data_IF_784959732513
#
_entry.id   IF_784959732513
#
_cell.length_a   1.000
_cell.length_b   1.000
_cell.length_c   1.000
_cell.angle_alpha   90.00
_cell.angle_beta   90.00
_cell.angle_gamma   90.00
#
_symmetry.space_group_name_H-M   'P 1'
#
loop_
_entity.id
_entity.type
_entity.pdbx_description
1 polymer ?
#
# COMPACT_ATOMS: atom_id res chain seq x y z
N UNK A 1 -48.26 25.29 -23.78
CA UNK A 1 -47.58 24.28 -24.03
C UNK A 1 -46.71 24.45 -22.46
N UNK A 2 -46.73 25.58 -21.72
CA UNK A 2 -45.90 25.79 -20.44
C UNK A 2 -46.02 24.73 -19.15
N UNK A 3 -47.28 24.92 -18.80
CA UNK A 3 -48.00 23.77 -17.58
C UNK A 3 -47.49 22.45 -17.89
N UNK A 4 -47.11 21.48 -18.80
CA UNK A 4 -47.16 20.23 -19.01
C UNK A 4 -45.63 19.76 -18.45
N UNK A 5 -44.52 20.91 -18.54
CA UNK A 5 -43.68 20.41 -18.27
C UNK A 5 -42.67 21.20 -16.94
N UNK A 6 -43.90 21.50 -16.22
CA UNK A 6 -43.61 21.57 -14.90
C UNK A 6 -43.96 20.41 -14.09
N UNK A 7 -44.94 19.98 -14.18
CA UNK A 7 -45.62 19.01 -13.57
C UNK A 7 -44.68 17.78 -14.06
N UNK A 8 -43.80 17.83 -14.89
CA UNK A 8 -42.97 16.57 -14.99
C UNK A 8 -41.60 16.78 -14.45
N UNK A 9 -41.61 17.73 -13.83
CA UNK A 9 -40.18 18.56 -13.66
C UNK A 9 -40.45 18.14 -11.61
N UNK A 10 -41.21 18.35 -11.29
CA UNK A 10 -42.15 18.20 -10.22
C UNK A 10 -42.22 16.63 -9.66
N UNK A 11 -42.58 15.77 -10.40
CA UNK A 11 -42.38 14.62 -10.27
C UNK A 11 -41.18 13.60 -10.07
N UNK A 12 -40.16 14.19 -10.98
CA UNK A 12 -38.81 13.64 -11.20
C UNK A 12 -37.82 14.57 -9.42
N UNK A 13 -38.52 15.09 -8.91
CA UNK A 13 -37.57 15.92 -8.03
C UNK A 13 -38.24 15.19 -6.82
N UNK A 14 -39.73 14.44 -6.76
CA UNK A 14 -39.93 13.60 -5.89
C UNK A 14 -39.97 12.49 -5.56
N UNK A 15 -39.63 11.76 -7.18
CA UNK A 15 -39.52 10.57 -7.03
C UNK A 15 -37.43 10.58 -6.71
N UNK A 16 -36.74 10.93 -6.93
CA UNK A 16 -35.15 11.27 -6.48
C UNK A 16 -35.18 11.69 -5.05
N UNK A 17 -35.79 12.36 -4.39
CA UNK A 17 -36.24 12.42 -2.61
C UNK A 17 -36.80 10.80 -2.07
N UNK A 18 -37.90 10.44 -2.43
CA UNK A 18 -37.85 8.83 -2.31
C UNK A 18 -36.59 8.19 -2.26
N UNK A 19 -36.16 8.06 -3.20
CA UNK A 19 -35.38 7.02 -4.30
C UNK A 19 -34.14 7.17 -3.29
N UNK A 20 -33.53 8.70 -2.68
CA UNK A 20 -32.41 8.70 -1.90
C UNK A 20 -32.70 8.23 -0.38
N UNK A 21 -33.77 8.26 0.23
CA UNK A 21 -34.67 7.90 1.71
C UNK A 21 -33.95 6.23 1.38
N UNK A 22 -34.24 5.09 0.15
CA UNK A 22 -34.64 3.80 0.14
C UNK A 22 -32.82 3.63 0.01
N UNK A 23 -32.27 4.42 -0.70
CA UNK A 23 -31.01 3.72 -1.20
C UNK A 23 -29.60 4.33 -0.36
N UNK A 24 -30.12 5.98 0.42
CA UNK A 24 -29.05 6.39 1.42
C UNK A 24 -29.18 6.41 2.96
N UNK A 25 -30.50 6.27 3.18
CA UNK A 25 -30.70 5.85 4.27
C UNK A 25 -29.98 4.47 5.21
N UNK A 26 -30.57 3.43 4.97
CA UNK A 26 -29.54 1.70 4.43
C UNK A 26 -27.74 1.66 4.69
N UNK A 27 -27.47 2.75 3.85
CA UNK A 27 -26.31 2.72 3.70
C UNK A 27 -25.42 3.97 4.78
N UNK A 28 -26.35 4.84 5.78
CA UNK A 28 -25.87 5.66 6.67
C UNK A 28 -26.09 5.00 7.53
N UNK A 29 -26.87 3.78 8.21
CA UNK A 29 -27.14 2.62 9.36
C UNK A 29 -25.83 2.06 9.03
N UNK A 30 -25.87 1.28 8.31
CA UNK A 30 -24.27 0.50 7.95
C UNK A 30 -23.20 0.86 8.56
N UNK A 31 -23.00 2.49 8.38
CA UNK A 31 -21.57 3.48 8.56
C UNK A 31 -21.49 3.70 10.16
N UNK A 32 -22.68 3.84 10.52
CA UNK A 32 -23.01 4.29 11.94
C UNK A 32 -22.63 2.67 12.61
N UNK A 33 -23.36 1.57 12.31
CA UNK A 33 -23.08 0.43 13.08
C UNK A 33 -21.51 -0.26 13.24
N UNK A 34 -20.93 0.49 11.65
CA UNK A 34 -19.19 0.00 11.93
C UNK A 34 -18.47 0.75 12.46
N UNK A 35 -19.34 2.06 12.81
CA UNK A 35 -18.14 2.79 13.81
C UNK A 35 -18.81 2.62 15.14
N UNK A 36 -20.13 2.37 15.33
CA UNK A 36 -20.68 1.89 17.09
C UNK A 36 -20.08 0.21 17.97
N UNK A 37 -19.70 -0.63 16.70
CA UNK A 37 -19.33 -1.99 17.33
C UNK A 37 -18.10 -2.02 17.67
N UNK A 38 -17.05 -1.18 18.11
CA UNK A 38 -15.87 -0.87 18.82
C UNK A 38 -16.44 -0.12 20.31
N UNK A 39 -17.24 -0.87 21.21
CA UNK A 39 -17.25 -0.48 22.80
C UNK A 39 -18.02 -1.21 23.57
N UNK A 40 -17.68 -1.19 24.54
CA UNK A 40 -18.28 -2.33 25.83
C UNK A 40 -18.20 -3.79 25.81
N UNK A 41 -17.93 -4.56 26.38
CA UNK A 41 -17.48 -4.70 28.15
C UNK A 41 -16.45 -4.74 28.80
N UNK A 42 -15.60 -4.26 29.07
CA UNK A 42 -15.24 -4.90 30.63
C UNK A 42 -14.83 -3.67 31.53
N UNK A 43 -15.68 -3.00 31.99
CA UNK A 43 -15.65 -2.34 33.42
C UNK A 43 -15.22 -3.34 34.48
N UNK A 44 -13.75 -2.92 35.13
CA UNK A 44 -13.60 -3.21 36.36
C UNK A 44 -12.37 -2.38 37.08
N UNK A 45 -12.84 -1.37 37.74
CA UNK A 45 -12.30 -0.36 38.20
C UNK A 45 -11.27 -0.91 39.48
N UNK A 46 -10.04 0.26 39.07
CA UNK A 46 -9.26 0.51 39.94
C UNK A 46 -8.09 1.04 39.81
N UNK A 47 -7.98 2.31 40.48
CA UNK A 47 -6.64 3.24 40.89
C UNK A 47 -5.33 3.20 40.40
N UNK A 48 -4.51 3.55 39.32
CA UNK A 48 -3.44 3.98 39.97
C UNK A 48 -2.77 4.43 38.46
N UNK A 49 -3.28 5.78 38.25
CA UNK A 49 -2.04 6.41 37.19
C UNK A 49 -0.47 5.87 37.38
N UNK A 50 0.32 5.30 37.41
CA UNK A 50 1.93 4.69 37.16
C UNK A 50 2.05 4.74 35.64
N UNK A 51 2.46 5.79 35.16
CA UNK A 51 3.52 5.99 34.10
C UNK A 51 4.75 4.96 34.06
N UNK A 52 3.79 3.79 33.61
CA UNK A 52 5.36 2.35 33.50
C UNK A 52 5.15 2.26 31.56
N UNK A 53 6.51 2.95 31.57
CA UNK A 53 6.48 2.66 30.22
C UNK A 53 6.76 1.35 29.71
N UNK A 54 5.68 1.06 29.28
CA UNK A 54 5.74 -0.81 29.06
C UNK A 54 6.71 -1.12 27.77
N UNK A 55 7.74 -1.70 28.12
CA UNK A 55 8.60 -1.86 27.18
C UNK A 55 8.17 -2.91 26.92
N UNK A 56 8.35 -3.02 25.44
CA UNK A 56 7.74 -4.38 24.85
C UNK A 56 9.01 -5.24 24.89
N UNK A 57 8.29 -6.93 25.28
CA UNK A 57 9.42 -8.05 24.87
C UNK A 57 9.34 -8.02 23.68
N UNK A 58 10.37 -9.07 23.48
CA UNK A 58 11.29 -9.04 22.10
C UNK A 58 10.36 -9.71 20.95
N UNK A 59 9.18 -10.55 21.45
CA UNK A 59 7.98 -10.78 20.76
C UNK A 59 7.40 -9.77 20.26
N UNK A 60 7.00 -8.66 20.73
CA UNK A 60 6.72 -7.84 20.63
C UNK A 60 6.61 -7.12 19.82
N UNK A 61 7.92 -6.54 19.66
CA UNK A 61 8.83 -5.75 19.19
C UNK A 61 9.20 -6.53 18.19
N UNK A 62 9.24 -7.53 17.86
CA UNK A 62 9.05 -8.66 16.46
C UNK A 62 7.87 -8.77 15.50
N UNK A 63 6.95 -8.55 16.11
CA UNK A 63 5.91 -8.27 15.90
C UNK A 63 5.55 -7.06 14.69
N UNK A 64 6.01 -6.13 16.08
CA UNK A 64 5.42 -4.34 15.34
C UNK A 64 6.64 -4.57 14.24
N UNK A 65 7.16 -4.97 14.02
CA UNK A 65 8.71 -5.00 13.07
C UNK A 65 8.05 -5.80 11.53
N UNK A 66 7.55 -6.88 11.99
CA UNK A 66 6.92 -7.12 10.61
C UNK A 66 5.50 -6.39 10.33
N UNK A 67 5.16 -6.05 11.45
CA UNK A 67 3.73 -5.01 10.98
C UNK A 67 4.31 -3.72 9.81
N UNK A 68 5.17 -2.99 10.34
CA UNK A 68 5.88 -1.81 9.72
C UNK A 68 6.55 -2.36 8.53
N UNK A 69 7.20 -3.80 8.63
CA UNK A 69 7.47 -4.08 7.02
C UNK A 69 6.24 -4.35 6.22
N UNK A 70 5.26 -4.94 6.21
CA UNK A 70 3.75 -5.62 5.79
C UNK A 70 3.31 -3.56 4.99
N UNK A 71 3.45 -2.56 6.06
CA UNK A 71 2.91 -1.27 5.67
C UNK A 71 3.36 -0.64 4.73
N UNK A 72 4.98 -0.95 5.41
CA UNK A 72 5.73 0.07 4.06
C UNK A 72 5.98 -0.70 2.51
N UNK A 73 6.01 -1.95 2.50
CA UNK A 73 5.86 -2.65 1.26
C UNK A 73 4.49 -2.66 0.05
N UNK A 74 3.55 -2.18 1.02
CA UNK A 74 1.94 -2.37 0.69
C UNK A 74 2.03 -0.78 0.10
N UNK A 75 2.78 0.23 0.51
CA UNK A 75 3.10 1.51 0.41
C UNK A 75 3.67 2.23 -1.24
N UNK A 76 4.69 1.17 -0.87
CA UNK A 76 5.62 0.93 -2.07
C UNK A 76 5.12 0.61 -2.94
N UNK A 77 4.28 -0.51 -2.87
CA UNK A 77 3.75 -1.57 -4.06
C UNK A 77 2.35 -0.71 -5.07
N UNK A 78 1.86 0.57 -3.95
CA UNK A 78 0.77 1.39 -4.37
C UNK A 78 1.53 2.29 -5.07
N UNK A 79 2.61 3.02 -4.58
CA UNK A 79 3.01 4.10 -5.21
C UNK A 79 3.66 3.66 -6.33
N UNK A 80 4.22 2.87 -6.50
CA UNK A 80 4.82 2.27 -8.05
C UNK A 80 3.68 2.33 -9.15
N UNK A 81 2.54 0.97 -8.54
CA UNK A 81 1.28 0.95 -9.49
C UNK A 81 0.92 2.57 -9.68
N UNK A 82 1.05 3.53 -9.26
CA UNK A 82 0.42 5.43 -9.61
C UNK A 82 1.40 5.64 -10.16
N UNK A 83 3.11 4.87 -10.61
CA UNK A 83 3.67 5.85 -11.55
C UNK A 83 3.84 4.81 -12.68
N UNK A 84 3.12 3.86 -12.84
CA UNK A 84 4.15 3.06 -13.73
C UNK A 84 2.13 2.47 -14.33
N UNK A 85 1.33 2.88 -13.75
CA UNK A 85 0.04 1.95 -14.24
C UNK A 85 -0.05 0.33 -13.76
N UNK A 86 -1.09 -0.06 -13.58
CA UNK A 86 -1.22 -1.53 -13.27
C UNK A 86 -0.77 -2.61 -14.01
N UNK A 87 0.66 -2.35 -14.21
CA UNK A 87 1.76 -3.15 -14.79
C UNK A 87 2.13 -2.95 -16.02
N UNK A 88 2.63 -1.45 -15.85
CA UNK A 88 3.78 -0.53 -17.07
C UNK A 88 3.24 -0.09 -18.20
N UNK A 89 1.96 0.07 -17.97
CA UNK A 89 1.35 0.43 -19.40
C UNK A 89 0.86 2.24 -19.61
N UNK A 90 1.92 3.29 -18.29
CA UNK A 90 2.00 4.34 -18.35
C UNK A 90 3.08 4.80 -17.07
N UNK A 91 4.16 5.59 -17.92
CA UNK A 91 4.75 6.21 -16.76
C UNK A 91 4.26 7.35 -16.61
N UNK A 92 3.91 8.04 -15.38
CA UNK A 92 4.43 9.40 -15.36
C UNK A 92 5.49 9.65 -15.40
N UNK A 93 5.79 11.26 -16.02
CA UNK A 93 6.98 11.97 -16.17
C UNK A 93 7.52 11.87 -15.20
N UNK A 94 9.33 11.58 -15.42
CA UNK A 94 10.32 11.04 -14.75
C UNK A 94 10.55 12.22 -13.48
N UNK A 95 10.17 13.03 -13.73
CA UNK A 95 10.51 14.15 -12.56
C UNK A 95 9.18 14.08 -11.76
N UNK A 96 8.42 13.28 -11.60
CA UNK A 96 7.31 12.79 -10.18
C UNK A 96 7.77 11.56 -9.42
N UNK A 97 9.14 10.92 -10.48
CA UNK A 97 9.10 9.37 -9.97
C UNK A 97 10.21 9.33 -8.93
N UNK A 98 11.13 10.26 -8.63
CA UNK A 98 12.08 10.70 -7.75
C UNK A 98 11.81 9.80 -6.48
N UNK A 99 12.39 9.27 -5.90
CA UNK A 99 11.95 8.52 -4.16
C UNK A 99 12.93 9.49 -3.50
N UNK A 100 12.59 10.35 -1.91
CA UNK A 100 12.94 10.32 -1.11
C UNK A 100 14.37 9.65 -1.01
N UNK A 101 15.57 10.02 -1.05
CA UNK A 101 17.02 9.13 -0.50
C UNK A 101 16.64 8.42 1.45
N UNK A 102 15.96 9.16 1.87
CA UNK A 102 15.06 8.56 3.27
C UNK A 102 14.58 6.84 3.16
N UNK A 103 13.57 7.04 2.07
CA UNK A 103 13.07 5.47 1.56
C UNK A 103 14.03 4.89 1.54
N UNK A 104 15.16 4.95 0.61
CA UNK A 104 16.26 4.23 0.14
C UNK A 104 16.95 3.22 1.07
N UNK A 105 17.40 4.33 2.25
CA UNK A 105 17.71 3.88 3.56
C UNK A 105 17.25 3.60 3.97
N UNK A 106 15.96 3.48 4.45
CA UNK A 106 14.64 2.08 4.83
C UNK A 106 14.52 1.48 4.89
N UNK A 107 14.79 1.44 3.25
CA UNK A 107 14.96 -0.62 2.55
C UNK A 107 16.42 -1.16 2.84
N UNK A 108 17.30 -0.26 2.90
CA UNK A 108 18.79 -0.78 3.95
C UNK A 108 18.62 -0.95 4.90
N UNK A 109 18.28 -0.22 6.28
CA UNK A 109 17.59 -0.44 7.24
C UNK A 109 16.51 -1.64 7.78
N UNK A 110 15.58 -1.42 7.01
CA UNK A 110 15.14 -3.07 6.99
C UNK A 110 15.64 -4.29 6.59
N UNK A 111 16.76 -4.37 6.02
CA UNK A 111 17.27 -5.48 5.29
C UNK A 111 18.18 -5.83 6.24
N UNK A 112 18.84 -5.48 7.17
CA UNK A 112 19.54 -5.05 8.16
C UNK A 112 19.05 -5.91 9.36
N UNK A 113 18.04 -5.70 9.29
CA UNK A 113 16.83 -6.26 10.81
C UNK A 113 16.06 -6.81 10.22
N UNK A 114 16.00 -7.82 9.22
CA UNK A 114 15.20 -8.97 8.81
C UNK A 114 15.75 -10.09 8.94
N UNK A 115 15.27 -11.19 9.81
CA UNK A 115 16.24 -13.07 10.12
C UNK A 115 16.54 -13.38 8.37
N UNK A 116 15.49 -13.41 7.94
CA UNK A 116 15.26 -13.81 6.55
C UNK A 116 16.55 -13.32 5.17
N UNK A 117 17.08 -14.47 4.75
CA UNK A 117 18.34 -13.81 4.18
C UNK A 117 17.85 -13.46 2.56
N UNK A 118 17.02 -13.79 1.85
CA UNK A 118 16.28 -13.66 0.66
C UNK A 118 15.11 -12.49 0.76
N UNK A 119 14.72 -12.32 1.82
CA UNK A 119 14.09 -11.03 2.11
C UNK A 119 15.18 -9.66 2.31
N UNK A 120 16.08 -9.86 3.01
CA UNK A 120 17.59 -9.36 3.35
C UNK A 120 18.18 -8.89 1.98
N UNK A 121 18.21 -9.60 0.93
CA UNK A 121 18.47 -9.41 -0.77
C UNK A 121 17.44 -8.88 -1.37
N UNK A 122 16.47 -9.40 -1.40
CA UNK A 122 15.35 -8.45 -2.02
C UNK A 122 15.05 -6.96 -1.43
N UNK A 123 14.84 -6.87 -0.60
CA UNK A 123 15.42 -5.20 0.18
C UNK A 123 16.70 -4.52 -0.54
N UNK A 124 17.95 -5.37 -0.47
CA UNK A 124 18.24 -4.37 -0.83
C UNK A 124 18.65 -4.40 -2.59
N UNK A 125 18.15 -5.23 -3.50
CA UNK A 125 18.01 -5.28 -4.70
C UNK A 125 16.69 -4.05 -4.82
N UNK A 126 15.80 -4.02 -4.19
CA UNK A 126 14.78 -2.90 -4.15
C UNK A 126 15.42 -1.34 -3.87
N UNK A 127 16.31 -1.29 -3.39
CA UNK A 127 17.19 -0.23 -2.63
C UNK A 127 18.09 0.42 -3.92
N UNK A 128 19.00 -0.67 -4.16
CA UNK A 128 19.91 -0.27 -5.44
C UNK A 128 18.94 -0.46 -6.65
N UNK A 129 17.89 -0.72 -7.17
CA UNK A 129 17.40 -0.57 -7.83
C UNK A 129 16.54 1.16 -8.27
N UNK A 130 16.41 1.63 -6.80
CA UNK A 130 15.66 2.94 -6.82
C UNK A 130 16.97 3.75 -6.71
N UNK A 131 17.76 3.38 -6.32
CA UNK A 131 19.21 4.34 -6.70
C UNK A 131 19.48 4.56 -7.90
N UNK A 132 19.50 3.66 -8.72
CA UNK A 132 19.82 3.51 -9.88
C UNK A 132 18.82 4.28 -10.84
N UNK A 133 17.70 4.34 -10.65
CA UNK A 133 16.54 5.04 -11.03
C UNK A 133 16.71 6.38 -11.31
N UNK A 134 17.51 7.24 -9.41
CA UNK A 134 18.03 8.60 -9.87
C UNK A 134 19.18 8.98 -10.36
N UNK A 135 19.67 8.05 -10.92
CA UNK A 135 20.84 8.29 -11.92
C UNK A 135 20.33 9.16 -13.20
N UNK A 136 20.85 10.38 -13.40
CA UNK A 136 20.90 11.21 -14.86
C UNK A 136 21.16 10.68 -15.65
N UNK A 137 22.12 9.31 -16.01
CA UNK A 137 22.57 8.99 -16.88
C UNK A 137 22.07 7.88 -17.78
N UNK A 138 20.77 7.46 -17.38
CA UNK A 138 19.45 6.60 -18.24
C UNK A 138 19.36 6.98 -19.56
N UNK A 139 18.80 6.10 -20.44
CA UNK A 139 18.29 6.34 -22.00
C UNK A 139 16.42 6.17 -21.09
N UNK A 140 15.80 6.20 -21.77
CA UNK A 140 14.38 6.48 -21.79
C UNK A 140 13.91 5.06 -21.74
N UNK A 141 14.45 4.22 -22.35
CA UNK A 141 13.98 2.98 -22.26
C UNK A 141 14.54 2.54 -21.38
N UNK A 142 15.95 2.44 -20.61
CA UNK A 142 16.66 1.97 -19.46
C UNK A 142 15.62 2.67 -17.99
N UNK A 143 15.18 3.82 -17.97
CA UNK A 143 14.38 4.53 -17.36
C UNK A 143 12.96 3.51 -17.07
N UNK A 144 12.15 3.45 -18.23
CA UNK A 144 11.68 2.82 -18.43
C UNK A 144 11.45 0.97 -17.40
N UNK A 145 12.48 0.47 -17.72
CA UNK A 145 12.98 -0.78 -17.43
C UNK A 145 13.51 -1.28 -15.95
N UNK A 146 14.11 0.28 -16.02
CA UNK A 146 14.12 0.25 -14.09
C UNK A 146 12.59 0.21 -13.25
N UNK A 147 12.26 1.76 -13.80
CA UNK A 147 10.33 1.35 -13.14
C UNK A 147 9.67 0.44 -12.71
N UNK A 148 10.02 -0.42 -13.70
CA UNK A 148 9.13 -1.76 -14.26
C UNK A 148 9.86 -2.74 -12.98
N UNK A 149 10.99 -2.60 -13.07
CA UNK A 149 11.69 -3.57 -12.66
C UNK A 149 11.60 -3.46 -10.83
N UNK A 150 11.49 -2.43 -10.50
CA UNK A 150 10.94 -1.86 -8.97
C UNK A 150 9.88 -2.09 -9.05
N UNK A 151 8.95 -1.69 -9.63
CA UNK A 151 7.39 -2.24 -9.40
C UNK A 151 7.49 -3.56 -9.31
N UNK A 152 8.19 -4.54 -10.06
CA UNK A 152 7.45 -5.85 -9.59
C UNK A 152 7.91 -6.42 -8.46
N UNK A 153 9.33 -5.67 -7.70
CA UNK A 153 9.97 -6.06 -6.85
C UNK A 153 9.05 -6.12 -5.81
N UNK A 154 8.55 -4.74 -5.89
CA UNK A 154 7.34 -4.57 -4.38
C UNK A 154 5.81 -5.63 -5.07
N UNK A 155 5.71 -5.60 -5.78
CA UNK A 155 4.46 -6.84 -6.38
C UNK A 155 4.56 -7.91 -5.70
N UNK A 156 6.28 -8.50 -5.94
CA UNK A 156 6.31 -9.81 -5.77
C UNK A 156 6.68 -9.80 -3.77
N UNK A 157 7.20 -8.84 -3.66
CA UNK A 157 7.21 -8.62 -1.61
C UNK A 157 5.84 -8.97 -1.37
N UNK A 158 5.01 -7.89 -1.92
CA UNK A 158 3.28 -7.33 -1.50
C UNK A 158 3.16 -8.73 -2.03
N UNK A 159 2.82 -9.46 -2.28
CA UNK A 159 2.32 -10.85 -2.23
C UNK A 159 2.47 -11.63 -1.44
N UNK A 160 3.98 -12.09 -1.03
CA UNK A 160 4.50 -12.57 -0.12
C UNK A 160 3.95 -12.34 1.35
N UNK A 161 4.18 -10.68 1.69
CA UNK A 161 3.87 -10.30 2.93
C UNK A 161 2.57 -10.19 3.12
N UNK A 162 1.22 -9.91 2.08
CA UNK A 162 0.41 -9.44 2.46
C UNK A 162 -0.88 -9.96 1.81
N UNK A 163 -0.28 -11.02 1.39
CA UNK A 163 -1.11 -11.75 0.75
C UNK A 163 -1.99 -11.60 -0.70
N UNK A 164 -1.18 -10.37 -1.69
CA UNK A 164 -2.22 -9.85 -2.52
C UNK A 164 -2.53 -10.52 -3.62
N UNK A 165 -3.86 -10.82 -4.07
CA UNK A 165 -4.52 -12.16 -4.64
C UNK A 165 -3.97 -12.10 -5.85
N UNK A 166 -2.80 -11.67 -6.18
CA UNK A 166 -2.45 -11.69 -7.92
C UNK A 166 -0.94 -12.66 -7.64
N UNK A 167 -0.88 -13.03 -9.00
CA UNK A 167 0.42 -14.29 -8.98
C UNK A 167 1.93 -13.19 -9.05
N UNK A 168 2.29 -13.52 -8.47
CA UNK A 168 4.67 -12.83 -8.14
C UNK A 168 4.32 -12.78 -9.96
N UNK A 169 5.30 -11.77 -10.25
CA UNK A 169 6.43 -11.55 -11.84
C UNK A 169 7.73 -12.86 -11.31
N UNK A 170 8.07 -13.29 -10.27
CA UNK A 170 9.32 -13.36 -9.95
C UNK A 170 10.36 -13.46 -9.82
N UNK A 171 10.34 -12.06 -9.77
CA UNK A 171 11.61 -11.76 -9.57
C UNK A 171 12.24 -11.02 -8.64
N UNK A 172 11.71 -11.60 -7.25
CA UNK A 172 12.18 -11.54 -6.08
C UNK A 172 12.70 -12.99 -5.52
N UNK A 173 13.67 -13.06 -4.53
CA UNK A 173 14.08 -14.50 -4.06
C UNK A 173 13.46 -15.12 -3.20
N UNK A 174 12.29 -14.55 -2.29
CA UNK A 174 11.60 -15.14 -1.26
C UNK A 174 10.30 -15.93 -2.01
N UNK A 175 10.40 -16.37 -2.89
CA UNK A 175 9.14 -17.02 -3.80
C UNK A 175 10.14 -17.81 -4.94
N UNK A 176 11.13 -18.15 -5.04
CA UNK A 176 11.98 -18.75 -6.22
C UNK A 176 12.10 -18.32 -7.53
N UNK A 177 11.93 -16.86 -7.32
CA UNK A 177 11.50 -16.40 -8.78
C UNK A 177 12.43 -16.79 -10.11
N UNK A 178 12.06 -16.75 -10.03
CA UNK A 178 12.93 -17.56 -11.74
C UNK A 178 13.99 -16.37 -12.72
N UNK A 179 13.65 -14.82 -12.06
CA UNK A 179 14.53 -13.60 -12.50
C UNK A 179 15.47 -13.38 -11.28
N UNK A 180 15.63 -13.86 -9.93
CA UNK A 180 15.53 -12.86 -8.84
C UNK A 180 16.91 -12.64 -9.05
N UNK A 181 18.30 -13.60 -9.91
CA UNK A 181 19.36 -13.37 -10.10
C UNK A 181 19.57 -12.80 -10.96
N UNK A 182 18.79 -11.77 -11.84
CA UNK A 182 19.31 -10.96 -12.94
C UNK A 182 19.90 -9.66 -12.75
N UNK A 183 19.46 -9.32 -11.32
CA UNK A 183 19.57 -7.74 -10.67
C UNK A 183 20.99 -7.66 -9.97
N UNK A 184 21.76 -8.12 -10.58
CA UNK A 184 23.22 -7.60 -10.24
C UNK A 184 23.79 -6.70 -10.57
N UNK A 185 23.15 -5.18 -10.14
CA UNK A 185 23.67 -3.83 -10.39
C UNK A 185 24.68 -3.54 -9.31
#
# INVERSE_FOLDING_TARGET
>A
MKKGVTVLAAGIIIFITVLSIYVVYPWLEEMENQTAGAEQENENDSEEEADQEHQLTKTEKKVQREGEMKNYIAARHDRWNELTGYGGEKMVEAENIQEPEEKIEKLKSLAAQTDNPDLARDLRNAAGWNERFQQKEQSDTEEEQTAETIHRIFHDLDVYYNGHGQEPFGVTHVDDGQYAEKTDI
#
